data_IF_650629402754
#
_entry.id   IF_650629402754
#
_cell.length_a   1.000
_cell.length_b   1.000
_cell.length_c   1.000
_cell.angle_alpha   90.00
_cell.angle_beta   90.00
_cell.angle_gamma   90.00
#
_symmetry.space_group_name_H-M   'P 1'
#
loop_
_entity.id
_entity.type
_entity.pdbx_description
1 polymer ?
#
# COMPACT_ATOMS: atom_id res chain seq x y z
N UNK A 1 -25.57 -22.85 30.16
CA UNK A 1 -24.08 -22.51 29.85
C UNK A 1 -24.04 -23.19 28.05
N UNK A 2 -24.47 -24.03 27.54
CA UNK A 2 -23.86 -24.14 26.08
C UNK A 2 -24.26 -23.19 25.26
N UNK A 3 -25.51 -22.87 25.21
CA UNK A 3 -26.03 -21.13 24.27
C UNK A 3 -24.85 -19.88 24.49
N UNK A 4 -24.24 -19.81 25.73
CA UNK A 4 -23.58 -18.78 25.64
C UNK A 4 -22.01 -19.12 25.09
N UNK A 5 -21.43 -20.23 25.12
CA UNK A 5 -20.28 -21.19 24.57
C UNK A 5 -20.56 -20.93 22.98
N UNK A 6 -21.74 -21.32 22.54
CA UNK A 6 -21.98 -21.14 21.10
C UNK A 6 -21.92 -19.62 20.37
N UNK A 7 -22.82 -18.55 21.08
CA UNK A 7 -22.73 -17.32 20.41
C UNK A 7 -21.20 -16.92 20.68
N UNK A 8 -19.99 -17.26 21.72
CA UNK A 8 -18.88 -16.61 21.65
C UNK A 8 -17.92 -17.00 20.32
N UNK A 9 -18.44 -18.32 20.40
CA UNK A 9 -17.86 -19.28 19.00
C UNK A 9 -17.86 -18.85 17.67
N UNK A 10 -19.55 -18.34 17.58
CA UNK A 10 -20.17 -17.80 16.20
C UNK A 10 -19.27 -16.14 16.30
N UNK A 11 -19.02 -15.09 17.28
CA UNK A 11 -18.90 -14.16 17.21
C UNK A 11 -17.18 -14.16 16.74
N UNK A 12 -16.66 -15.34 17.48
CA UNK A 12 -15.05 -15.39 17.21
C UNK A 12 -15.09 -15.44 15.60
N UNK A 13 -15.86 -16.54 15.03
CA UNK A 13 -15.82 -16.72 14.11
C UNK A 13 -16.40 -15.68 12.64
N UNK A 14 -17.02 -15.20 13.03
CA UNK A 14 -17.88 -14.21 12.32
C UNK A 14 -16.56 -12.90 12.75
N UNK A 15 -15.83 -12.09 13.35
CA UNK A 15 -14.79 -11.57 14.02
C UNK A 15 -13.55 -11.98 13.11
N UNK A 16 -13.38 -13.53 12.95
CA UNK A 16 -12.16 -13.78 11.91
C UNK A 16 -12.49 -13.31 10.39
N UNK A 17 -13.67 -13.96 10.31
CA UNK A 17 -13.98 -13.47 8.43
C UNK A 17 -14.34 -12.01 8.08
N UNK A 18 -14.42 -10.99 9.11
CA UNK A 18 -14.31 -9.86 8.92
C UNK A 18 -13.31 -9.55 8.45
N UNK A 19 -12.13 -9.54 9.30
CA UNK A 19 -10.79 -9.37 9.70
C UNK A 19 -10.19 -10.17 7.80
N UNK A 20 -10.21 -11.19 7.91
CA UNK A 20 -9.40 -11.79 6.26
C UNK A 20 -10.49 -10.76 5.35
N UNK A 21 -11.47 -10.80 5.30
CA UNK A 21 -12.19 -9.89 4.48
C UNK A 21 -11.50 -8.72 4.03
N UNK A 22 -11.27 -8.17 5.14
CA UNK A 22 -10.90 -6.57 5.53
C UNK A 22 -9.05 -6.90 4.72
N UNK A 23 -8.55 -7.58 5.41
CA UNK A 23 -7.55 -7.90 4.48
C UNK A 23 -6.62 -8.62 3.34
N UNK A 24 -7.81 -9.49 2.59
CA UNK A 24 -8.18 -9.30 1.18
C UNK A 24 -8.35 -7.84 0.79
N UNK A 25 -9.23 -6.83 1.17
CA UNK A 25 -9.12 -5.85 0.22
C UNK A 25 -8.00 -5.06 0.56
N UNK A 26 -7.33 -4.86 1.86
CA UNK A 26 -6.44 -4.42 1.83
C UNK A 26 -5.23 -4.70 0.70
N UNK A 27 -5.12 -5.99 0.63
CA UNK A 27 -4.26 -6.38 -0.07
C UNK A 27 -4.54 -5.96 -1.50
N UNK A 28 -5.74 -5.79 -2.60
CA UNK A 28 -6.28 -5.61 -3.87
C UNK A 28 -5.58 -3.90 -3.95
N UNK A 29 -6.65 -3.19 -3.13
CA UNK A 29 -5.90 -2.24 -2.85
C UNK A 29 -4.29 -1.41 -2.63
N UNK A 30 -3.53 -2.25 -2.15
CA UNK A 30 -2.00 -2.31 -2.38
C UNK A 30 -1.87 -2.18 -3.49
N UNK A 31 -2.04 -3.56 -3.99
CA UNK A 31 -1.64 -3.75 -5.45
C UNK A 31 -2.01 -2.82 -6.75
N UNK A 32 -3.78 -2.02 -6.27
CA UNK A 32 -4.31 -0.86 -7.28
C UNK A 32 -3.00 0.06 -7.13
N UNK A 33 -2.66 0.50 -5.71
CA UNK A 33 -1.79 1.69 -5.16
C UNK A 33 -0.29 1.14 -6.15
N UNK A 34 0.21 0.65 -5.92
CA UNK A 34 1.36 0.38 -6.45
C UNK A 34 1.54 0.20 -7.95
N UNK A 35 0.24 -0.38 -8.74
CA UNK A 35 0.16 -0.03 -9.98
C UNK A 35 0.17 1.29 -10.45
N UNK A 36 -0.37 2.19 -9.77
CA UNK A 36 -0.31 3.61 -10.26
C UNK A 36 1.66 4.15 -9.99
N UNK A 37 1.64 3.87 -8.71
CA UNK A 37 2.95 4.45 -8.42
C UNK A 37 4.41 4.02 -9.35
N UNK A 38 4.25 2.72 -9.53
CA UNK A 38 5.06 2.38 -10.35
C UNK A 38 5.81 2.55 -11.51
N UNK A 39 4.63 3.38 -12.61
CA UNK A 39 5.06 4.04 -14.09
C UNK A 39 5.24 5.66 -13.30
N UNK A 40 4.91 6.12 -12.30
CA UNK A 40 5.24 7.24 -12.25
C UNK A 40 6.73 7.55 -11.45
N UNK A 41 7.60 6.20 -10.98
CA UNK A 41 8.65 6.02 -10.47
C UNK A 41 9.32 5.76 -12.24
N UNK A 42 9.17 5.10 -13.04
CA UNK A 42 9.52 5.12 -13.99
C UNK A 42 9.44 6.31 -14.64
N UNK A 43 8.79 6.97 -15.11
CA UNK A 43 9.15 8.18 -15.82
C UNK A 43 9.70 9.04 -14.73
N UNK A 44 9.73 8.93 -13.35
CA UNK A 44 10.25 10.20 -13.05
C UNK A 44 12.08 9.67 -13.11
N UNK A 45 12.12 8.70 -12.94
CA UNK A 45 13.70 8.13 -13.31
C UNK A 45 14.33 8.14 -14.75
N UNK A 46 14.02 7.86 -15.77
CA UNK A 46 13.32 8.25 -17.32
C UNK A 46 14.48 9.65 -17.41
N UNK A 47 13.35 10.60 -16.86
CA UNK A 47 13.43 12.06 -17.29
C UNK A 47 14.66 12.77 -16.24
N UNK A 48 14.87 12.28 -15.24
CA UNK A 48 15.94 12.98 -14.07
C UNK A 48 17.16 11.94 -14.41
N UNK A 49 16.85 10.79 -15.30
CA UNK A 49 18.61 10.16 -15.78
C UNK A 49 19.39 9.03 -14.48
N UNK A 50 18.01 9.25 -13.60
CA UNK A 50 18.13 7.76 -12.27
C UNK A 50 18.30 6.40 -13.19
N UNK A 51 19.26 5.61 -12.62
CA UNK A 51 19.64 4.14 -13.18
C UNK A 51 19.00 3.15 -12.17
N UNK A 52 19.12 3.68 -10.80
CA UNK A 52 18.67 2.55 -9.74
C UNK A 52 17.51 3.54 -8.92
N UNK A 53 16.20 3.20 -8.42
CA UNK A 53 15.69 3.28 -7.40
C UNK A 53 15.98 2.26 -6.04
N UNK A 54 15.73 2.43 -4.84
CA UNK A 54 16.10 1.36 -4.15
C UNK A 54 15.58 1.76 -2.76
N UNK A 55 14.52 0.63 -2.41
CA UNK A 55 13.71 1.07 -0.88
C UNK A 55 14.64 1.27 0.47
N UNK A 56 14.30 2.23 1.36
CA UNK A 56 14.88 2.97 2.39
C UNK A 56 15.29 2.19 3.26
N UNK A 57 14.23 1.22 3.52
CA UNK A 57 14.50 -0.09 4.39
C UNK A 57 15.95 -0.96 4.22
N UNK A 58 16.37 -0.57 3.28
CA UNK A 58 18.15 -1.50 3.21
C UNK A 58 19.06 -0.61 2.98
N UNK A 59 18.45 0.61 3.34
CA UNK A 59 19.49 2.20 3.36
C UNK A 59 19.78 2.51 4.65
N UNK A 60 21.19 2.43 5.51
CA UNK A 60 21.71 2.89 6.80
C UNK A 60 21.90 4.20 6.82
N UNK A 61 22.30 4.92 5.96
CA UNK A 61 22.67 5.99 5.69
C UNK A 61 22.87 6.57 4.10
N UNK A 62 22.43 7.85 3.84
CA UNK A 62 22.08 8.16 2.46
C UNK A 62 22.07 9.86 2.63
N UNK A 63 21.86 10.81 1.77
CA UNK A 63 21.77 12.29 1.18
C UNK A 63 20.60 12.38 1.43
N UNK A 64 19.60 13.45 1.94
CA UNK A 64 18.40 13.52 1.89
C UNK A 64 18.07 13.95 0.62
N UNK A 65 19.06 15.10 -0.29
CA UNK A 65 18.44 15.37 -1.69
C UNK A 65 18.30 14.11 -2.74
N UNK A 66 18.78 12.95 -2.46
CA UNK A 66 18.69 12.04 -3.17
C UNK A 66 17.21 10.93 -2.48
N UNK A 67 16.70 11.29 -2.00
CA UNK A 67 15.50 11.07 -1.06
C UNK A 67 13.84 11.48 -2.21
N UNK A 68 13.67 10.59 -3.26
CA UNK A 68 12.32 10.78 -4.26
C UNK A 68 10.98 11.07 -3.66
N UNK A 69 11.14 10.64 -2.15
CA UNK A 69 9.53 10.16 -1.69
C UNK A 69 8.85 11.26 -1.51
N UNK A 70 8.83 12.41 -1.29
CA UNK A 70 8.24 13.35 -1.48
C UNK A 70 7.80 13.75 -2.89
N UNK A 71 8.61 13.68 -3.85
CA UNK A 71 8.38 13.97 -5.52
C UNK A 71 6.85 13.41 -6.11
N UNK A 72 7.38 11.96 -5.48
CA UNK A 72 6.59 11.02 -6.11
C UNK A 72 5.91 10.74 -5.26
N UNK A 73 5.53 11.48 -4.58
CA UNK A 73 3.72 11.23 -3.45
C UNK A 73 2.98 12.38 -4.59
N UNK A 74 3.46 13.55 -4.54
CA UNK A 74 3.04 14.90 -5.21
C UNK A 74 2.52 14.39 -6.37
N UNK A 75 3.98 13.85 -7.43
CA UNK A 75 3.35 13.42 -8.38
C UNK A 75 2.03 12.24 -8.55
N UNK A 76 2.14 11.44 -7.99
CA UNK A 76 0.71 10.74 -7.55
C UNK A 76 -0.25 12.12 -7.39
N UNK A 77 -0.26 12.15 -6.09
CA UNK A 77 -1.22 13.16 -5.78
C UNK A 77 -2.11 14.12 -6.51
N UNK A 78 -1.25 14.72 -7.69
CA UNK A 78 -1.79 15.47 -9.45
C UNK A 78 -2.55 14.33 -10.28
N UNK A 79 -1.86 12.69 -10.34
CA UNK A 79 -2.78 12.43 -10.87
C UNK A 79 -3.40 11.33 -10.58
N UNK A 80 -3.88 10.94 -9.61
CA UNK A 80 -4.34 10.19 -8.84
C UNK A 80 -5.28 10.62 -7.53
N UNK A 81 -6.48 11.38 -7.76
CA UNK A 81 -7.69 11.73 -6.82
C UNK A 81 -8.03 10.42 -5.75
N UNK A 82 -8.65 9.52 -6.25
CA UNK A 82 -9.05 8.47 -5.36
C UNK A 82 -8.59 7.00 -6.35
N UNK A 83 -8.50 5.63 -5.42
CA UNK A 83 -8.19 4.75 -6.08
C UNK A 83 -9.76 3.83 -5.62
N UNK A 84 -10.65 3.55 -6.07
CA UNK A 84 -11.89 3.00 -5.98
C UNK A 84 -12.44 1.12 -5.72
N UNK A 85 -12.46 0.81 -5.09
CA UNK A 85 -13.31 -0.67 -5.05
C UNK A 85 -14.11 -0.66 -6.01
N UNK A 86 -14.23 -1.56 -6.76
CA UNK A 86 -14.91 -2.12 -7.86
C UNK A 86 -16.22 -3.04 -6.75
#
# INVERSE_FOLDING_TARGET
MDNLKKKVINYQNEKKQKIDELNLLKSELTKKLLSHINPIMAEYSDKNSISLIVDKKIIVLGKTELDITEKIINLLNEKVKEIKLN
#
